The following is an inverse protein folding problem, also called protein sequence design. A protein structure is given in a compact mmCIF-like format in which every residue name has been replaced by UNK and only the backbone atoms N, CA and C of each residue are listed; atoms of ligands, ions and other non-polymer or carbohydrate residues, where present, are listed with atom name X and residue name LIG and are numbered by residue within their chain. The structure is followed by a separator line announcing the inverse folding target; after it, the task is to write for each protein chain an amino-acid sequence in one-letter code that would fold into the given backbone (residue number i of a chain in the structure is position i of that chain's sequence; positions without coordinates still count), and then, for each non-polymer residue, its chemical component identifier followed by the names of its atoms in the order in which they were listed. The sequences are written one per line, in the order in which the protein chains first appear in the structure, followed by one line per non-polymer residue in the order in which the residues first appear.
data_IF_480075618437
#
_entry.id   IF_480075618437
#
_cell.length_a   1.000
_cell.length_b   1.000
_cell.length_c   1.000
_cell.angle_alpha   90.00
_cell.angle_beta   90.00
_cell.angle_gamma   90.00
#
_symmetry.space_group_name_H-M   'P 1'
#
loop_
_entity.id
_entity.type
_entity.pdbx_description
1 polymer ?
#
# COMPACT_ATOMS: atom_id res chain seq x y z
N UNK A 1 45.81 3.74 -105.78
CA UNK A 1 46.98 3.06 -105.05
C UNK A 1 46.87 3.77 -103.72
N UNK A 2 45.90 3.28 -102.70
CA UNK A 2 46.13 2.01 -101.46
C UNK A 2 46.49 3.53 -100.37
N UNK A 3 45.94 3.39 -99.39
CA UNK A 3 45.27 2.80 -98.05
C UNK A 3 43.94 3.07 -97.49
N UNK A 4 43.62 2.00 -96.95
CA UNK A 4 41.77 1.88 -95.96
C UNK A 4 41.88 1.30 -95.11
N UNK A 5 41.40 1.47 -93.92
CA UNK A 5 40.48 0.80 -93.30
C UNK A 5 40.63 -0.64 -91.96
N UNK A 6 40.46 -0.80 -90.93
CA UNK A 6 39.30 -0.52 -90.45
C UNK A 6 39.22 -1.85 -88.76
N UNK A 7 38.36 -0.55 -87.58
CA UNK A 7 37.71 -1.34 -86.55
C UNK A 7 38.09 -2.33 -85.92
N UNK A 8 37.37 -2.15 -84.27
CA UNK A 8 36.39 -2.73 -83.38
C UNK A 8 37.02 -3.10 -82.60
N UNK A 9 36.89 -2.56 -80.67
CA UNK A 9 36.40 -3.34 -79.87
C UNK A 9 36.69 -3.43 -78.60
N UNK A 10 36.68 -3.71 -77.42
CA UNK A 10 35.30 -3.78 -76.92
C UNK A 10 35.21 -3.05 -75.18
N UNK A 11 34.06 -2.69 -74.58
CA UNK A 11 32.63 -2.69 -73.79
C UNK A 11 33.50 -1.39 -72.38
N UNK A 12 32.49 -0.97 -71.77
CA UNK A 12 32.17 -0.33 -70.21
C UNK A 12 32.19 0.34 -70.00
N UNK A 13 31.64 1.45 -68.82
CA UNK A 13 29.90 1.18 -68.53
C UNK A 13 29.46 2.50 -68.28
N UNK A 14 27.94 2.98 -68.64
CA UNK A 14 27.37 4.18 -68.22
C UNK A 14 26.68 4.27 -67.00
N UNK A 15 26.15 5.00 -65.98
CA UNK A 15 25.27 6.93 -66.57
C UNK A 15 25.42 7.16 -64.82
N UNK A 16 25.19 7.95 -64.20
CA UNK A 16 24.83 9.51 -64.57
C UNK A 16 23.05 9.76 -63.84
N UNK A 17 23.21 10.49 -62.80
CA UNK A 17 22.47 11.59 -62.35
C UNK A 17 20.63 11.86 -62.49
N UNK A 18 20.49 12.30 -61.40
CA UNK A 18 19.34 13.23 -61.40
C UNK A 18 18.16 12.63 -60.56
N UNK A 19 17.76 13.03 -59.20
CA UNK A 19 16.74 14.49 -59.15
C UNK A 19 15.00 14.25 -58.30
N UNK A 20 15.18 14.96 -57.42
CA UNK A 20 13.51 15.60 -57.44
C UNK A 20 12.86 14.52 -56.27
N UNK A 21 12.29 15.49 -55.09
CA UNK A 21 11.19 15.78 -54.26
C UNK A 21 10.03 14.85 -53.94
N UNK A 22 9.96 15.14 -52.39
CA UNK A 22 8.46 15.04 -51.49
C UNK A 22 7.23 13.89 -51.81
N UNK A 23 6.66 13.36 -50.79
CA UNK A 23 5.66 13.53 -50.41
C UNK A 23 5.52 11.88 -49.17
N UNK A 24 5.49 12.42 -48.12
CA UNK A 24 4.35 11.58 -47.48
C UNK A 24 3.56 10.19 -47.68
N UNK A 25 3.76 9.33 -46.41
CA UNK A 25 2.73 8.61 -45.85
C UNK A 25 3.51 7.31 -44.79
N UNK A 26 3.18 7.29 -43.88
CA UNK A 26 3.31 6.94 -42.47
C UNK A 26 3.37 4.89 -42.76
N UNK A 27 4.16 4.31 -41.88
CA UNK A 27 3.60 2.87 -41.78
C UNK A 27 4.20 2.65 -40.12
N UNK A 28 3.01 1.99 -39.49
CA UNK A 28 2.67 1.33 -38.47
C UNK A 28 4.67 0.81 -37.70
N UNK A 29 4.39 1.38 -35.97
CA UNK A 29 4.54 0.59 -35.20
C UNK A 29 4.10 -0.70 -34.59
N UNK A 30 4.40 -1.53 -34.91
CA UNK A 30 4.06 -2.86 -34.12
C UNK A 30 4.52 -2.55 -32.21
N UNK A 31 3.73 -2.96 -31.26
CA UNK A 31 3.97 -3.20 -30.42
C UNK A 31 4.97 -5.08 -30.27
N UNK A 32 6.23 -4.71 -30.04
CA UNK A 32 6.85 -5.32 -29.32
C UNK A 32 6.40 -6.10 -27.86
N UNK A 33 5.32 -7.76 -28.00
CA UNK A 33 5.10 -8.04 -26.85
C UNK A 33 6.92 -8.80 -26.48
N UNK A 34 6.66 -8.22 -24.72
CA UNK A 34 7.81 -8.95 -24.40
C UNK A 34 7.72 -10.86 -23.88
N UNK A 35 8.47 -11.71 -24.13
CA UNK A 35 8.33 -12.68 -23.67
C UNK A 35 7.74 -13.51 -22.18
N UNK A 36 6.95 -14.11 -21.89
CA UNK A 36 6.13 -14.84 -20.76
C UNK A 36 7.50 -15.01 -19.97
N UNK A 37 7.35 -14.43 -18.14
CA UNK A 37 8.25 -15.29 -17.71
C UNK A 37 8.18 -16.60 -17.16
N UNK A 38 8.53 -17.53 -17.89
CA UNK A 38 9.36 -18.44 -16.58
C UNK A 38 9.60 -18.47 -15.40
N UNK A 39 8.66 -19.19 -14.29
CA UNK A 39 8.90 -19.09 -12.90
C UNK A 39 10.98 -18.98 -12.86
N UNK A 40 10.79 -17.67 -12.07
CA UNK A 40 11.88 -17.30 -11.73
C UNK A 40 12.26 -17.38 -10.18
N UNK A 41 13.13 -18.82 -10.22
CA UNK A 41 13.73 -19.61 -8.97
C UNK A 41 14.64 -18.66 -8.71
N UNK A 42 14.47 -16.92 -7.97
CA UNK A 42 15.52 -16.52 -6.63
C UNK A 42 15.88 -17.34 -6.01
N UNK A 43 17.83 -17.31 -5.99
CA UNK A 43 18.05 -18.40 -5.16
C UNK A 43 17.45 -17.57 -3.56
N UNK A 44 16.32 -18.50 -2.58
CA UNK A 44 16.30 -18.07 -1.51
C UNK A 44 17.12 -17.17 -0.93
N UNK A 45 17.15 -15.85 -0.57
CA UNK A 45 17.52 -15.14 0.22
C UNK A 45 17.98 -15.67 1.53
N UNK A 46 19.60 -15.81 1.85
CA UNK A 46 19.84 -16.54 3.19
C UNK A 46 18.93 -15.76 4.58
N UNK A 47 18.67 -16.58 5.60
CA UNK A 47 17.34 -15.79 6.29
C UNK A 47 18.47 -14.48 7.16
N UNK A 48 17.55 -13.41 6.76
CA UNK A 48 18.55 -12.39 7.49
C UNK A 48 18.60 -12.81 8.75
N UNK A 49 19.55 -12.59 9.60
CA UNK A 49 19.83 -12.72 11.18
C UNK A 49 19.28 -11.50 11.56
N UNK A 50 17.60 -11.48 11.72
CA UNK A 50 16.69 -10.45 12.59
C UNK A 50 17.57 -10.47 14.06
N UNK A 51 17.76 -9.17 14.59
CA UNK A 51 18.15 -8.99 16.05
C UNK A 51 16.89 -8.96 15.93
N UNK A 52 16.27 -10.24 17.10
CA UNK A 52 15.13 -10.11 17.75
C UNK A 52 14.86 -9.17 18.31
N UNK A 53 14.49 -8.04 18.43
CA UNK A 53 13.89 -6.77 19.16
C UNK A 53 13.37 -7.78 19.97
N UNK A 54 13.26 -8.49 20.74
CA UNK A 54 12.38 -8.70 22.13
C UNK A 54 12.13 -7.12 22.18
N UNK A 55 10.66 -6.50 23.02
CA UNK A 55 10.72 -5.58 23.04
C UNK A 55 10.14 -6.04 24.61
N UNK A 56 10.78 -6.04 25.35
CA UNK A 56 10.36 -6.42 27.15
C UNK A 56 9.47 -5.46 27.74
N UNK A 57 8.57 -6.05 27.59
CA UNK A 57 7.22 -4.55 28.20
C UNK A 57 7.42 -4.90 30.13
N UNK A 58 8.52 -4.49 30.67
CA UNK A 58 8.52 -4.76 32.07
C UNK A 58 7.70 -3.73 32.90
N UNK A 59 6.65 -3.76 32.62
CA UNK A 59 6.25 -3.44 34.51
C UNK A 59 6.39 -3.21 35.40
N UNK A 60 7.42 -1.95 35.92
CA UNK A 60 7.93 -2.23 37.13
C UNK A 60 6.51 -1.99 37.97
N UNK A 61 6.06 -2.91 38.76
CA UNK A 61 5.49 -2.47 39.71
C UNK A 61 6.82 -2.59 41.18
N UNK A 62 6.88 -1.94 41.97
CA UNK A 62 7.95 -2.05 43.23
C UNK A 62 6.85 -2.11 44.64
N UNK A 63 6.37 -3.60 45.10
CA UNK A 63 6.63 -3.74 46.33
C UNK A 63 7.41 -4.78 46.92
N UNK A 64 8.29 -4.57 48.34
CA UNK A 64 8.74 -5.02 49.08
C UNK A 64 7.90 -5.46 50.33
N UNK A 65 7.31 -6.63 50.70
CA UNK A 65 8.21 -7.24 51.74
C UNK A 65 7.13 -8.77 51.74
N UNK A 66 7.95 -9.64 52.40
CA UNK A 66 7.51 -10.46 53.17
C UNK A 66 5.82 -11.66 53.34
N UNK A 67 6.21 -12.48 52.63
CA UNK A 67 5.32 -13.98 52.44
C UNK A 67 5.54 -14.98 51.78
N UNK A 68 6.11 -15.64 52.28
CA UNK A 68 6.12 -17.48 51.37
C UNK A 68 4.29 -17.69 51.02
N UNK A 69 4.10 -17.23 50.10
CA UNK A 69 2.09 -17.62 49.74
C UNK A 69 2.71 -18.50 48.49
N UNK A 70 2.25 -19.63 48.57
CA UNK A 70 2.40 -21.11 47.43
C UNK A 70 1.41 -20.60 47.07
N UNK A 71 0.84 -19.43 46.39
CA UNK A 71 -0.10 -19.50 45.30
C UNK A 71 0.08 -20.35 44.07
N UNK A 72 -0.63 -21.15 44.01
CA UNK A 72 -0.73 -21.87 42.71
C UNK A 72 -0.76 -21.12 41.15
N UNK A 73 0.49 -21.37 40.43
CA UNK A 73 0.73 -20.46 39.29
C UNK A 73 -0.06 -20.45 38.47
N UNK A 74 -0.38 -19.57 38.60
CA UNK A 74 -1.95 -19.07 37.54
C UNK A 74 -1.32 -19.15 36.09
N UNK A 75 -1.73 -20.10 35.35
CA UNK A 75 -1.16 -20.51 34.21
C UNK A 75 -0.88 -18.77 33.23
N UNK A 76 0.42 -18.81 33.59
CA UNK A 76 1.42 -17.48 32.64
C UNK A 76 0.93 -17.75 31.44
N UNK A 77 -0.13 -17.21 30.56
CA UNK A 77 0.06 -16.99 29.21
C UNK A 77 0.61 -16.23 28.68
N UNK A 78 2.01 -16.62 28.07
CA UNK A 78 2.77 -15.92 27.10
C UNK A 78 2.61 -15.97 25.90
N UNK A 79 2.36 -15.24 25.22
CA UNK A 79 2.20 -15.29 23.48
C UNK A 79 3.20 -13.94 23.07
N UNK A 80 4.21 -14.89 21.86
CA UNK A 80 5.09 -14.22 21.70
C UNK A 80 4.75 -13.76 20.17
N UNK A 81 4.91 -12.37 19.82
CA UNK A 81 4.54 -11.87 18.60
C UNK A 81 6.00 -11.73 17.74
N UNK A 82 5.87 -12.32 16.46
CA UNK A 82 7.47 -12.42 15.61
C UNK A 82 6.98 -11.33 14.55
N UNK A 83 7.17 -10.35 14.39
CA UNK A 83 7.95 -9.43 12.84
C UNK A 83 8.72 -10.79 12.17
N UNK A 84 8.06 -10.67 10.68
CA UNK A 84 8.76 -11.76 9.60
C UNK A 84 8.23 -11.61 8.66
N UNK A 85 9.13 -12.08 7.46
CA UNK A 85 9.70 -11.52 6.39
C UNK A 85 8.11 -12.54 5.41
N UNK A 86 7.96 -12.02 4.66
CA UNK A 86 6.87 -13.06 3.55
C UNK A 86 7.32 -14.07 3.01
N UNK A 87 6.37 -15.15 2.78
CA UNK A 87 6.88 -16.00 1.99
C UNK A 87 6.03 -17.20 1.40
N UNK A 88 5.53 -17.34 0.69
CA UNK A 88 4.70 -18.40 -0.56
C UNK A 88 3.57 -19.19 0.74
N UNK A 89 3.90 -19.58 1.73
CA UNK A 89 3.43 -20.36 2.49
C UNK A 89 2.28 -18.73 3.69
N UNK A 90 2.21 -17.70 3.34
CA UNK A 90 1.25 -16.88 3.55
C UNK A 90 0.80 -16.44 2.62
N UNK A 91 0.43 -16.75 1.92
CA UNK A 91 -0.72 -16.57 0.81
C UNK A 91 -1.64 -16.36 1.62
N UNK A 92 -2.11 -17.30 2.21
CA UNK A 92 -4.08 -17.27 2.44
C UNK A 92 -3.91 -16.55 4.12
N UNK A 93 -3.09 -16.14 4.64
CA UNK A 93 -3.12 -15.11 5.63
C UNK A 93 -3.00 -13.62 5.43
N UNK A 94 -2.10 -13.30 4.27
CA UNK A 94 -2.40 -12.08 3.73
C UNK A 94 -3.29 -11.77 2.49
N UNK A 95 -3.79 -12.54 1.95
CA UNK A 95 -5.00 -12.57 1.36
C UNK A 95 -6.54 -12.08 2.05
N UNK A 96 -6.44 -13.14 3.20
CA UNK A 96 -7.59 -12.78 3.75
C UNK A 96 -7.46 -11.10 4.63
N UNK A 97 -6.41 -10.86 5.12
CA UNK A 97 -6.18 -9.69 6.11
C UNK A 97 -6.47 -8.61 4.78
N UNK A 98 -6.03 -8.65 3.65
CA UNK A 98 -6.33 -7.57 2.39
C UNK A 98 -7.81 -7.40 2.04
N UNK A 99 -8.65 -8.98 1.69
CA UNK A 99 -10.05 -9.19 1.56
C UNK A 99 -10.56 -7.96 2.95
N UNK A 100 -10.46 -7.98 3.96
CA UNK A 100 -10.52 -7.33 5.08
C UNK A 100 -10.54 -5.74 5.02
N UNK A 101 -9.47 -5.59 4.41
CA UNK A 101 -9.05 -4.05 4.45
C UNK A 101 -9.94 -3.19 3.19
N UNK A 102 -10.11 -4.48 2.17
CA UNK A 102 -10.57 -4.03 1.05
C UNK A 102 -12.25 -4.30 0.81
N UNK A 103 -12.64 -4.49 2.14
CA UNK A 103 -14.28 -4.53 1.89
C UNK A 103 -14.91 -6.06 0.94
N UNK A 104 -13.72 -6.68 1.04
CA UNK A 104 -14.53 -7.93 0.09
C UNK A 104 -15.45 -7.24 -1.29
N UNK A 105 -15.00 -6.19 -1.54
CA UNK A 105 -15.33 -5.89 -2.98
C UNK A 105 -14.82 -6.91 -3.98
N UNK A 106 -14.97 -6.64 -5.13
CA UNK A 106 -14.60 -7.70 -6.40
C UNK A 106 -13.59 -7.32 -6.98
N UNK A 107 -12.53 -6.78 -6.33
CA UNK A 107 -11.08 -6.69 -6.63
C UNK A 107 -10.73 -8.65 -6.70
N UNK A 108 -9.67 -8.91 -7.94
CA UNK A 108 -8.57 -9.92 -8.25
C UNK A 108 -7.56 -9.95 -6.65
N UNK A 109 -8.25 -9.88 -5.45
CA UNK A 109 -7.61 -10.62 -4.46
C UNK A 109 -6.58 -10.90 -4.32
N UNK A 110 -6.35 -11.89 -5.23
CA UNK A 110 -5.56 -12.92 -5.40
C UNK A 110 -4.25 -12.79 -6.42
N UNK A 111 -4.48 -12.00 -6.96
CA UNK A 111 -3.33 -11.18 -8.03
C UNK A 111 -2.70 -10.58 -7.25
N UNK A 112 -3.31 -9.43 -6.00
CA UNK A 112 -3.05 -8.66 -5.11
C UNK A 112 -2.20 -9.19 -4.33
N UNK A 113 -2.47 -10.03 -3.63
CA UNK A 113 -1.70 -11.07 -2.46
C UNK A 113 -0.57 -11.63 -3.01
N UNK A 114 -0.66 -12.12 -4.13
CA UNK A 114 1.06 -12.67 -4.91
C UNK A 114 1.61 -11.44 -5.04
N UNK A 115 0.96 -10.26 -5.02
CA UNK A 115 2.03 -9.23 -5.83
C UNK A 115 2.31 -8.60 -4.27
N UNK A 116 2.28 -8.84 -2.88
CA UNK A 116 2.58 -8.94 -1.59
C UNK A 116 3.63 -9.17 -1.39
N UNK A 117 3.36 -10.63 -1.94
CA UNK A 117 4.60 -11.47 -1.43
C UNK A 117 5.48 -11.92 -2.64
N UNK A 118 5.02 -11.53 -3.57
CA UNK A 118 6.35 -11.73 -4.64
C UNK A 118 7.44 -10.21 -4.36
N UNK A 119 6.74 -9.25 -3.82
CA UNK A 119 7.93 -7.71 -3.60
C UNK A 119 8.77 -8.49 -2.74
N UNK A 120 8.63 -9.18 -1.65
CA UNK A 120 9.80 -9.41 -0.50
C UNK A 120 10.47 -8.42 0.24
N UNK A 121 11.03 -7.12 -0.41
CA UNK A 121 11.91 -6.32 0.01
C UNK A 121 11.25 -5.13 0.84
N UNK A 122 9.71 -5.08 0.72
CA UNK A 122 9.45 -3.86 1.77
C UNK A 122 7.80 -4.56 1.88
N UNK A 123 7.67 -4.85 3.74
CA UNK A 123 6.69 -5.60 3.93
C UNK A 123 7.10 -6.27 5.16
N UNK A 124 5.91 -6.62 5.91
CA UNK A 124 6.25 -7.29 7.25
C UNK A 124 4.90 -7.99 8.01
N UNK A 125 5.06 -9.23 7.78
CA UNK A 125 4.27 -9.74 9.07
C UNK A 125 4.27 -9.98 10.38
N UNK A 126 3.12 -9.90 10.97
CA UNK A 126 3.04 -10.45 12.41
C UNK A 126 2.52 -11.87 12.24
N UNK A 127 3.19 -12.61 12.76
CA UNK A 127 2.46 -13.97 13.54
C UNK A 127 2.58 -14.09 15.15
N UNK A 128 1.69 -14.69 16.18
CA UNK A 128 1.63 -14.94 17.43
C UNK A 128 1.28 -16.52 17.51
N UNK A 129 2.66 -17.36 18.12
CA UNK A 129 2.71 -18.85 18.57
C UNK A 129 3.40 -18.70 19.02
N UNK A 130 3.67 -20.01 20.06
CA UNK A 130 4.84 -20.89 20.73
C UNK A 130 5.92 -20.45 20.59
N UNK A 131 6.83 -20.15 20.75
CA UNK A 131 8.37 -20.10 20.51
C UNK A 131 9.27 -21.75 20.45
N UNK A 132 8.35 -22.35 21.00
CA UNK A 132 9.25 -23.86 21.26
C UNK A 132 8.89 -25.13 20.40
N UNK A 133 7.98 -24.80 19.29
CA UNK A 133 8.29 -25.84 18.68
C UNK A 133 8.83 -26.08 17.40
N UNK A 134 10.12 -25.76 17.29
CA UNK A 134 11.79 -26.65 16.60
C UNK A 134 12.01 -27.97 17.38
N UNK A 135 10.87 -28.83 17.11
CA UNK A 135 11.18 -29.99 17.66
C UNK A 135 10.27 -31.21 17.20
N UNK A 136 9.25 -30.86 16.60
CA UNK A 136 8.41 -32.58 16.10
C UNK A 136 7.78 -31.72 14.71
N UNK A 137 8.13 -32.68 13.83
CA UNK A 137 7.83 -32.98 12.58
C UNK A 137 6.45 -33.03 12.29
N UNK A 138 5.81 -32.36 11.03
CA UNK A 138 4.59 -32.92 10.61
C UNK A 138 3.53 -32.42 11.00
N UNK A 139 3.39 -30.90 11.68
CA UNK A 139 1.43 -30.38 11.83
C UNK A 139 1.88 -29.17 11.92
N UNK A 140 1.70 -28.86 10.56
CA UNK A 140 1.48 -26.74 10.54
C UNK A 140 1.06 -26.22 11.77
N UNK A 141 2.03 -25.33 12.41
CA UNK A 141 2.02 -25.22 14.05
C UNK A 141 1.37 -23.87 13.85
N UNK A 142 0.65 -23.65 15.10
CA UNK A 142 -0.77 -22.92 15.46
C UNK A 142 -0.34 -21.56 15.23
N UNK A 143 0.55 -20.93 14.89
CA UNK A 143 0.79 -19.56 14.31
C UNK A 143 -0.54 -18.76 13.77
N UNK A 144 -1.07 -18.02 14.63
CA UNK A 144 -1.61 -17.10 14.15
C UNK A 144 -1.06 -15.89 13.60
N UNK A 145 -2.02 -15.72 12.13
CA UNK A 145 -1.75 -14.44 11.86
C UNK A 145 -2.09 -13.24 12.24
N UNK A 146 -1.52 -12.34 12.46
CA UNK A 146 -2.28 -11.23 13.16
C UNK A 146 -1.60 -10.12 12.13
N UNK A 147 -0.97 -9.65 11.69
CA UNK A 147 -0.95 -8.53 10.87
C UNK A 147 -0.19 -8.82 9.37
N UNK A 148 -0.61 -7.79 8.51
CA UNK A 148 0.25 -7.83 7.14
C UNK A 148 -0.04 -6.36 7.21
N UNK A 149 1.55 -5.51 6.47
CA UNK A 149 1.70 -4.11 6.18
C UNK A 149 2.90 -4.04 5.10
N UNK A 150 2.54 -3.28 3.90
CA UNK A 150 3.23 -3.49 3.26
C UNK A 150 3.18 -1.79 2.26
N UNK A 151 4.06 -1.68 1.44
CA UNK A 151 3.73 -0.08 0.74
C UNK A 151 3.83 -0.59 -0.57
N UNK A 152 3.22 -0.27 -1.69
CA UNK A 152 3.54 -1.16 -3.17
C UNK A 152 3.26 0.37 -3.45
N UNK A 153 4.31 0.33 -4.77
CA UNK A 153 3.72 1.28 -5.85
C UNK A 153 2.69 1.30 -7.03
N UNK A 154 1.75 2.31 -7.05
CA UNK A 154 0.89 2.03 -8.61
C UNK A 154 1.36 1.96 -9.34
N UNK A 155 2.07 2.83 -10.12
CA UNK A 155 2.21 2.81 -10.96
C UNK A 155 3.34 1.77 -11.77
N UNK A 156 4.07 1.41 -10.66
CA UNK A 156 4.50 -0.05 -11.00
C UNK A 156 3.92 -1.57 -11.27
N UNK A 157 3.02 -1.69 -10.23
CA UNK A 157 2.22 -2.93 -10.24
C UNK A 157 0.82 -2.81 -11.48
N UNK A 158 0.14 -1.79 -11.70
CA UNK A 158 -1.19 -1.62 -12.24
C UNK A 158 -1.21 -2.08 -13.59
N UNK A 159 0.09 -2.08 -14.20
CA UNK A 159 0.39 -3.09 -16.09
C UNK A 159 -0.04 -4.39 -15.78
N UNK A 160 0.67 -5.03 -14.91
CA UNK A 160 0.88 -6.19 -14.58
C UNK A 160 -0.20 -7.33 -13.88
N UNK A 161 -0.38 -6.52 -12.80
CA UNK A 161 -1.46 -7.33 -11.72
C UNK A 161 -2.76 -5.94 -11.69
N UNK A 162 -3.61 -7.19 -12.18
CA UNK A 162 -5.20 -7.54 -12.10
C UNK A 162 -5.49 -6.64 -11.19
N UNK A 163 -5.35 -6.91 -9.88
CA UNK A 163 -5.86 -6.81 -8.46
C UNK A 163 -5.20 -5.04 -8.17
N UNK A 164 -3.85 -4.91 -8.50
CA UNK A 164 -3.40 -3.27 -8.81
C UNK A 164 -3.92 -2.65 -9.29
N UNK A 165 -4.91 -2.83 -10.60
CA UNK A 165 -5.07 -2.07 -11.30
C UNK A 165 -6.38 -1.51 -10.90
N UNK A 166 -7.18 -2.83 -10.76
CA UNK A 166 -8.86 -2.71 -9.98
C UNK A 166 -8.83 -1.67 -8.83
N UNK A 167 -7.91 -1.63 -7.54
CA UNK A 167 -7.77 -1.03 -6.46
C UNK A 167 -7.48 0.37 -6.93
N UNK A 168 -6.79 0.61 -7.80
CA UNK A 168 -6.39 2.36 -8.11
C UNK A 168 -7.40 2.37 -8.83
N UNK A 169 -8.16 1.61 -10.02
CA UNK A 169 -9.65 2.38 -10.74
C UNK A 169 -10.70 2.22 -9.22
N UNK A 170 -11.03 1.73 -8.66
CA UNK A 170 -12.19 1.73 -7.58
C UNK A 170 -11.63 3.15 -6.41
N UNK A 171 -9.87 3.35 -6.06
CA UNK A 171 -9.76 4.70 -5.16
C UNK A 171 -10.18 5.59 -6.44
N UNK A 172 -10.03 5.57 -7.46
CA UNK A 172 -10.14 7.05 -8.76
C UNK A 172 -11.78 7.34 -8.46
N UNK A 173 -12.27 6.23 -8.47
CA UNK A 173 -13.90 6.50 -8.88
C UNK A 173 -14.74 6.95 -7.43
N UNK A 174 -13.88 6.50 -5.95
CA UNK A 174 -14.48 7.15 -5.02
C UNK A 174 -13.90 8.74 -5.06
N UNK A 175 -12.76 9.14 -5.57
CA UNK A 175 -12.23 10.00 -5.45
C UNK A 175 -13.20 10.79 -6.32
N UNK A 176 -13.45 10.75 -7.37
CA UNK A 176 -13.98 11.83 -8.28
C UNK A 176 -15.80 12.18 -8.03
N UNK A 177 -16.36 11.36 -7.22
CA UNK A 177 -17.62 10.84 -6.15
C UNK A 177 -17.35 11.79 -5.18
N UNK A 178 -16.39 11.71 -4.40
CA UNK A 178 -16.70 11.73 -2.92
C UNK A 178 -15.47 13.44 -2.43
N UNK A 179 -14.68 13.85 -3.45
CA UNK A 179 -13.60 14.55 -3.33
C UNK A 179 -14.23 16.13 -3.26
N UNK A 180 -13.61 17.13 -2.08
CA UNK A 180 -14.64 18.13 -2.58
C UNK A 180 -14.22 19.27 -2.93
N UNK A 181 -12.71 18.80 -3.63
CA UNK A 181 -11.97 19.92 -4.51
C UNK A 181 -11.54 19.20 -6.23
N UNK A 182 -11.74 19.77 -6.98
CA UNK A 182 -11.05 19.01 -8.30
C UNK A 182 -9.64 18.84 -8.08
N UNK A 183 -8.94 20.03 -7.61
CA UNK A 183 -7.35 19.84 -6.75
C UNK A 183 -6.55 18.49 -6.32
N UNK A 184 -8.16 17.96 -5.35
CA UNK A 184 -7.85 16.40 -4.85
C UNK A 184 -7.79 15.79 -6.06
N UNK A 185 -8.78 15.56 -6.95
CA UNK A 185 -9.07 14.81 -7.94
C UNK A 185 -7.85 14.66 -9.02
N UNK A 186 -7.39 15.98 -9.36
CA UNK A 186 -6.29 16.19 -10.25
C UNK A 186 -4.79 15.31 -9.21
N UNK A 187 -4.79 15.85 -8.18
CA UNK A 187 -4.00 15.64 -7.16
C UNK A 187 -3.54 13.72 -7.31
N UNK A 188 -4.33 13.54 -6.95
CA UNK A 188 -4.75 11.30 -6.70
C UNK A 188 -4.18 11.09 -8.20
N UNK A 189 -4.82 11.58 -9.31
CA UNK A 189 -4.87 11.25 -10.74
C UNK A 189 -3.34 11.61 -11.26
N UNK A 190 -2.52 12.31 -10.88
CA UNK A 190 -1.24 12.56 -10.89
C UNK A 190 -0.51 11.94 -10.24
N UNK A 191 -0.78 11.58 -9.02
CA UNK A 191 0.06 10.21 -7.91
C UNK A 191 -0.25 8.71 -8.69
N UNK A 192 -1.26 8.44 -9.18
CA UNK A 192 -1.45 6.91 -9.70
C UNK A 192 -0.96 6.87 -11.04
N UNK A 193 -0.57 8.10 -12.07
CA UNK A 193 -0.23 7.96 -13.35
C UNK A 193 0.81 7.88 -13.42
N UNK A 194 1.11 7.28 -14.58
CA UNK A 194 2.47 6.65 -15.09
C UNK A 194 3.58 8.59 -15.21
N UNK A 195 2.91 9.24 -15.53
CA UNK A 195 3.66 10.46 -15.65
C UNK A 195 3.85 11.14 -14.58
N UNK A 196 3.50 10.88 -13.73
CA UNK A 196 3.83 10.98 -12.13
C UNK A 196 4.97 10.40 -11.59
N UNK A 197 5.36 9.26 -11.80
CA UNK A 197 6.86 9.08 -11.91
C UNK A 197 7.84 9.73 -12.64
N UNK A 198 7.54 10.04 -13.93
CA UNK A 198 8.27 10.64 -14.51
C UNK A 198 8.77 12.58 -14.00
N UNK A 199 7.86 12.39 -13.93
CA UNK A 199 7.88 14.12 -12.73
C UNK A 199 8.40 14.73 -11.08
N UNK A 200 9.22 13.63 -11.16
CA UNK A 200 9.66 13.92 -9.71
C UNK A 200 8.89 13.27 -8.43
N UNK A 201 7.18 12.68 -8.59
CA UNK A 201 6.72 12.31 -7.45
C UNK A 201 6.43 10.71 -7.36
N UNK A 202 6.82 9.65 -6.56
CA UNK A 202 7.08 9.01 -6.38
C UNK A 202 5.42 8.44 -5.74
N UNK A 203 4.93 7.45 -5.83
CA UNK A 203 3.95 7.72 -4.49
C UNK A 203 3.71 6.13 -4.36
N UNK A 204 3.56 5.83 -3.22
CA UNK A 204 3.19 4.31 -2.47
C UNK A 204 1.88 3.98 -1.53
N UNK A 205 1.23 3.24 -1.88
CA UNK A 205 0.11 2.66 -1.21
C UNK A 205 0.53 1.88 -0.24
N UNK A 206 0.07 2.43 1.05
CA UNK A 206 0.26 1.85 2.58
C UNK A 206 -0.70 0.70 2.49
N UNK A 207 -0.95 -0.60 2.42
CA UNK A 207 -1.66 -1.78 3.26
C UNK A 207 -1.07 -2.14 4.26
N UNK A 208 -1.83 -1.71 5.48
CA UNK A 208 -1.31 -2.11 6.76
C UNK A 208 -3.15 -2.70 7.33
N UNK A 209 -3.35 -3.50 7.72
CA UNK A 209 -4.58 -4.42 8.47
C UNK A 209 -3.87 -5.48 9.10
N UNK A 210 -4.53 -5.22 10.14
CA UNK A 210 -4.21 -6.10 11.96
C UNK A 210 -4.96 -6.28 12.45
N UNK A 211 -5.72 -7.85 12.92
CA UNK A 211 -6.06 -7.82 13.84
C UNK A 211 -6.82 -6.46 15.12
N UNK A 212 -8.02 -6.34 14.97
CA UNK A 212 -8.45 -5.47 16.36
C UNK A 212 -8.18 -5.37 17.95
N UNK A 213 -7.74 -6.89 17.97
CA UNK A 213 -6.83 -6.98 19.64
C UNK A 213 -5.66 -7.20 19.23
N UNK A 214 -4.75 -6.86 18.04
CA UNK A 214 -3.12 -6.42 18.13
C UNK A 214 -3.06 -5.36 19.22
N UNK A 215 -2.01 -6.08 19.93
CA UNK A 215 -1.48 -5.05 21.08
C UNK A 215 -0.78 -3.34 20.48
N UNK A 216 -1.78 -2.97 21.10
CA UNK A 216 -0.99 -1.15 20.27
C UNK A 216 0.67 -0.62 20.08
N UNK A 217 1.09 -1.20 21.58
CA UNK A 217 2.67 -1.22 21.50
C UNK A 217 3.20 -1.71 20.38
N UNK A 218 2.79 -2.66 19.47
CA UNK A 218 3.53 -3.41 17.99
C UNK A 218 3.59 -2.35 16.92
N UNK A 219 2.56 -1.30 16.91
CA UNK A 219 2.15 -0.52 15.82
C UNK A 219 3.30 0.29 15.44
N UNK A 220 4.20 1.10 16.39
CA UNK A 220 5.33 1.67 16.24
C UNK A 220 6.64 0.46 15.68
N UNK A 221 6.75 -0.29 16.02
CA UNK A 221 7.04 -1.54 15.24
C UNK A 221 6.82 -1.73 13.95
N UNK A 222 5.55 -1.71 13.49
CA UNK A 222 5.00 -2.42 11.93
C UNK A 222 5.97 -1.04 11.20
N UNK A 223 6.03 0.14 11.61
CA UNK A 223 6.12 1.76 10.57
C UNK A 223 7.29 1.85 10.43
N UNK A 224 8.26 1.22 11.72
CA UNK A 224 9.09 1.35 11.48
C UNK A 224 10.29 0.33 10.62
N UNK A 225 9.78 -1.34 10.80
CA UNK A 225 9.97 -2.10 10.27
C UNK A 225 10.21 -1.48 8.66
N UNK A 226 8.52 -1.15 8.38
CA UNK A 226 8.72 -0.37 6.86
C UNK A 226 9.41 1.01 6.17
N UNK A 227 9.96 1.75 7.25
CA UNK A 227 10.67 2.29 7.09
C UNK A 227 11.81 2.11 6.71
N UNK A 228 12.60 1.14 7.74
CA UNK A 228 13.71 0.50 7.43
C UNK A 228 14.31 -0.12 6.43
N UNK A 229 12.79 -0.83 5.91
CA UNK A 229 12.56 -1.58 4.22
C UNK A 229 13.20 -0.84 3.22
N UNK A 230 12.41 -0.06 3.65
CA UNK A 230 12.56 1.07 2.10
C UNK A 230 13.74 1.80 2.06
N UNK A 231 14.69 1.91 2.86
CA UNK A 231 15.74 2.65 3.51
C UNK A 231 16.64 1.62 2.74
N UNK A 232 16.54 0.54 3.45
CA UNK A 232 17.41 -1.08 3.26
C UNK A 232 17.42 -1.11 1.17
N UNK A 233 15.99 -0.82 0.89
CA UNK A 233 15.79 -1.30 -0.63
C UNK A 233 16.33 0.30 -1.74
N UNK A 234 16.75 0.99 -0.83
CA UNK A 234 17.07 2.16 -1.91
C UNK A 234 18.73 2.17 -1.37
N UNK A 235 19.46 0.94 -0.84
CA UNK A 235 20.77 1.08 -0.15
C UNK A 235 21.74 0.35 -1.58
N UNK A 236 22.59 0.49 -1.41
CA UNK A 236 23.64 0.31 -2.54
C UNK A 236 23.85 -1.55 -2.19
N UNK A 237 23.43 -1.70 -0.94
CA UNK A 237 23.68 -2.87 -0.55
C UNK A 237 22.76 -3.82 -0.73
N UNK A 238 21.56 -3.43 -1.09
CA UNK A 238 20.24 -4.15 -1.55
C UNK A 238 20.58 -4.54 -3.03
N UNK A 239 20.53 -5.68 -3.29
CA UNK A 239 20.48 -6.78 -4.81
C UNK A 239 19.12 -5.94 -5.34
N UNK A 240 18.74 -4.96 -4.79
CA UNK A 240 17.21 -4.46 -5.61
C UNK A 240 18.06 -4.27 -6.86
N UNK A 241 17.42 -4.28 -8.42
CA UNK A 241 17.66 -4.27 -9.52
C UNK A 241 17.63 -2.47 -9.60
N UNK A 242 18.23 -1.79 -10.39
CA UNK A 242 18.25 -0.46 -10.31
C UNK A 242 16.86 0.19 -11.35
N UNK A 243 15.71 -1.20 -12.18
CA UNK A 243 14.71 -0.83 -12.51
C UNK A 243 13.26 -0.91 -11.52
N UNK A 244 13.87 -1.05 -10.57
CA UNK A 244 13.03 -1.81 -9.75
C UNK A 244 12.69 -0.47 -8.29
N UNK A 245 14.59 0.09 -8.00
CA UNK A 245 14.81 0.81 -7.07
C UNK A 245 14.26 2.43 -7.52
N UNK A 246 13.55 2.40 -8.32
CA UNK A 246 12.85 3.72 -8.96
C UNK A 246 11.51 3.96 -8.37
N UNK A 247 11.20 3.06 -8.22
CA UNK A 247 9.70 2.90 -7.46
C UNK A 247 9.59 2.83 -5.97
N UNK A 248 11.14 3.26 -5.37
CA UNK A 248 10.86 3.29 -3.82
C UNK A 248 11.49 4.29 -3.43
N UNK A 249 11.41 5.30 -4.52
CA UNK A 249 11.92 6.60 -4.11
C UNK A 249 10.67 7.67 -3.65
N UNK A 250 9.94 7.13 -2.70
CA UNK A 250 8.31 7.44 -2.25
C UNK A 250 8.93 9.04 -1.59
N UNK A 251 7.95 10.36 -2.31
CA UNK A 251 7.51 11.37 -2.25
C UNK A 251 6.43 11.49 -1.46
N UNK A 252 5.38 10.33 -1.61
CA UNK A 252 4.18 10.27 -0.85
C UNK A 252 3.60 8.96 -0.73
N UNK A 253 2.83 8.95 0.22
CA UNK A 253 1.75 7.98 0.84
C UNK A 253 0.74 8.20 1.18
N UNK A 254 0.17 7.27 0.44
CA UNK A 254 -1.47 7.28 0.33
C UNK A 254 -2.08 5.61 1.39
N UNK A 255 -2.78 6.22 2.24
CA UNK A 255 -3.66 5.43 3.53
C UNK A 255 -4.89 5.01 2.97
N UNK A 256 -5.39 3.86 3.55
CA UNK A 256 -6.71 3.44 3.20
C UNK A 256 -6.73 2.93 4.57
N UNK A 257 -7.98 3.35 5.43
CA UNK A 257 -8.13 3.29 6.91
C UNK A 257 -9.81 3.62 7.06
N UNK A 258 -10.34 2.92 8.14
CA UNK A 258 -11.50 3.45 8.39
C UNK A 258 -11.51 4.36 9.79
N UNK A 259 -12.98 4.71 9.50
CA UNK A 259 -12.94 5.39 11.09
C UNK A 259 -14.72 5.21 11.18
N UNK A 260 -14.75 5.27 12.33
CA UNK A 260 -16.53 5.42 13.34
C UNK A 260 -16.54 6.93 13.31
N UNK A 261 -18.28 7.42 12.73
CA UNK A 261 -18.20 8.55 13.75
C UNK A 261 -19.69 8.27 14.87
N UNK A 262 -19.72 8.71 15.66
CA UNK A 262 -20.61 9.06 16.66
C UNK A 262 -21.68 9.60 16.38
N UNK A 263 -22.74 9.18 15.80
CA UNK A 263 -24.08 9.07 15.25
C UNK A 263 -24.78 10.15 16.66
N UNK A 264 -24.58 10.54 17.22
CA UNK A 264 -25.22 11.31 18.73
C UNK A 264 -24.36 12.86 18.01
N UNK A 265 -23.77 13.11 17.87
CA UNK A 265 -22.95 14.16 17.01
C UNK A 265 -23.51 14.56 15.55
N UNK A 266 -24.10 14.08 15.13
CA UNK A 266 -25.11 14.71 13.85
C UNK A 266 -26.09 15.57 14.38
N UNK A 267 -25.88 16.46 14.09
CA UNK A 267 -26.92 17.63 14.43
C UNK A 267 -28.32 16.79 14.32
N UNK A 268 -28.90 17.11 15.98
CA UNK A 268 -30.14 16.70 15.92
C UNK A 268 -30.97 17.31 14.58
N UNK A 269 -32.09 16.99 14.47
CA UNK A 269 -33.11 18.01 13.56
C UNK A 269 -33.61 19.13 13.87
N UNK A 270 -33.32 19.41 15.54
CA UNK A 270 -33.35 20.25 16.31
C UNK A 270 -32.31 21.38 16.33
N UNK A 271 -31.77 22.28 15.52
CA UNK A 271 -30.91 23.37 16.28
C UNK A 271 -31.54 24.56 16.25
N UNK A 272 -31.65 24.66 17.62
CA UNK A 272 -31.99 26.05 18.44
C UNK A 272 -31.65 27.24 17.79
N UNK A 273 -31.90 27.80 16.39
CA UNK A 273 -32.04 29.35 15.63
C UNK A 273 -32.96 28.93 14.47
N UNK A 274 -33.58 29.51 14.41
CA UNK A 274 -34.57 29.87 13.12
C UNK A 274 -34.23 30.35 11.66
N UNK A 275 -34.62 29.90 10.61
CA UNK A 275 -34.44 30.75 9.38
C UNK A 275 -33.48 30.10 8.71
N UNK A 276 -33.70 29.81 7.43
CA UNK A 276 -32.78 29.36 6.13
C UNK A 276 -31.49 30.01 6.52
N UNK A 277 -30.68 28.58 6.98
CA UNK A 277 -29.39 28.88 6.57
C UNK A 277 -28.95 28.14 5.30
N UNK A 278 -28.02 28.87 4.15
CA UNK A 278 -28.20 28.33 3.18
C UNK A 278 -27.36 27.05 3.01
N UNK A 279 -27.83 25.91 2.09
CA UNK A 279 -27.25 24.40 2.37
C UNK A 279 -26.01 24.54 2.25
N UNK A 280 -25.25 25.00 1.48
CA UNK A 280 -23.82 24.79 1.66
C UNK A 280 -23.01 24.90 3.26
N UNK A 281 -23.27 26.15 3.97
CA UNK A 281 -22.90 26.39 5.32
C UNK A 281 -23.13 25.06 6.10
N UNK A 282 -24.43 24.42 6.23
CA UNK A 282 -24.75 23.19 6.77
C UNK A 282 -24.22 21.90 6.33
N UNK A 283 -23.52 21.99 5.23
CA UNK A 283 -22.82 20.86 4.70
C UNK A 283 -21.35 21.03 5.53
N UNK A 284 -21.06 22.16 5.40
CA UNK A 284 -19.39 22.77 6.05
C UNK A 284 -19.83 22.31 8.05
N UNK A 285 -20.62 22.91 8.25
CA UNK A 285 -20.54 22.88 9.34
C UNK A 285 -20.68 21.22 10.58
N UNK A 286 -21.78 20.41 9.49
CA UNK A 286 -21.63 19.10 9.54
C UNK A 286 -20.25 18.07 9.51
N UNK A 287 -19.63 18.83 8.16
CA UNK A 287 -18.10 18.11 8.04
C UNK A 287 -17.20 18.65 9.26
N UNK A 288 -17.24 19.79 9.56
CA UNK A 288 -16.46 20.19 11.00
C UNK A 288 -16.58 19.15 11.94
N UNK A 289 -17.77 19.08 12.27
CA UNK A 289 -18.20 18.28 13.39
C UNK A 289 -17.81 16.69 13.23
N UNK A 290 -17.90 16.30 11.84
CA UNK A 290 -17.64 14.82 11.56
C UNK A 290 -16.09 14.69 12.02
N UNK A 291 -15.37 15.82 11.44
CA UNK A 291 -13.89 15.82 11.87
C UNK A 291 -13.81 15.81 13.53
N UNK A 292 -13.71 15.88 13.90
CA UNK A 292 -13.88 16.07 15.42
C UNK A 292 -13.95 15.13 16.58
N UNK A 293 -15.35 13.87 15.54
CA UNK A 293 -15.88 13.07 16.51
C UNK A 293 -15.34 11.72 15.89
N UNK A 294 -14.35 11.70 14.70
CA UNK A 294 -13.64 10.79 13.88
C UNK A 294 -13.16 10.15 15.42
N UNK A 295 -13.59 9.09 14.79
CA UNK A 295 -12.57 7.82 16.27
C UNK A 295 -12.30 6.73 15.12
N UNK A 296 -10.60 6.81 15.22
CA UNK A 296 -10.34 5.84 13.81
C UNK A 296 -9.63 4.58 14.71
N UNK A 297 -10.30 3.78 14.13
CA UNK A 297 -9.94 2.02 14.21
C UNK A 297 -8.38 2.04 14.77
N UNK A 298 -7.56 2.49 13.59
CA UNK A 298 -6.06 2.93 13.82
C UNK A 298 -5.50 3.88 14.79
N UNK A 299 -5.07 3.85 15.59
CA UNK A 299 -4.98 4.80 16.33
C UNK A 299 -4.10 6.12 15.64
N UNK A 300 -3.23 5.78 15.10
CA UNK A 300 -2.08 6.12 14.54
C UNK A 300 -2.48 7.00 13.10
N UNK A 301 -3.52 6.91 12.63
CA UNK A 301 -4.09 7.61 11.85
C UNK A 301 -4.35 8.91 12.60
N UNK A 302 -5.03 9.00 13.85
CA UNK A 302 -5.06 10.21 14.19
C UNK A 302 -3.91 11.29 14.35
N UNK A 303 -2.98 11.03 14.41
CA UNK A 303 -1.81 11.49 14.04
C UNK A 303 -1.72 12.07 12.43
N UNK A 304 -1.91 10.73 11.75
CA UNK A 304 -1.25 10.84 10.58
C UNK A 304 -2.32 11.60 9.21
N UNK A 305 -3.27 12.03 9.71
CA UNK A 305 -4.62 12.43 9.00
C UNK A 305 -4.14 14.08 9.41
N UNK A 306 -3.91 14.92 10.21
CA UNK A 306 -3.30 15.60 10.80
C UNK A 306 -2.41 16.42 10.05
N UNK A 307 -1.56 15.96 9.65
CA UNK A 307 -0.29 16.20 8.53
C UNK A 307 -1.07 15.65 6.96
N UNK A 308 -2.18 15.19 6.56
CA UNK A 308 -2.69 14.74 5.43
C UNK A 308 -2.64 16.32 4.67
N UNK A 309 -2.17 16.22 3.43
CA UNK A 309 -2.24 17.56 2.03
C UNK A 309 -3.56 17.08 2.25
N UNK A 310 -4.30 16.29 1.83
CA UNK A 310 -5.99 15.75 1.34
C UNK A 310 -6.33 14.65 1.83
N UNK A 311 -8.05 14.69 1.92
CA UNK A 311 -8.31 13.56 2.56
C UNK A 311 -9.72 13.36 1.66
N UNK A 312 -10.19 12.23 1.57
CA UNK A 312 -11.38 12.01 0.80
C UNK A 312 -12.01 10.71 1.66
N UNK A 313 -12.83 10.70 2.40
CA UNK A 313 -13.61 9.95 2.54
C UNK A 313 -15.94 9.46 2.21
N UNK A 314 -15.98 8.03 2.14
CA UNK A 314 -17.00 7.58 1.80
C UNK A 314 -17.30 6.78 2.59
N UNK A 315 -18.94 6.14 2.85
CA UNK A 315 -19.23 5.27 3.12
C UNK A 315 -19.10 4.25 3.00
N UNK A 316 -19.13 2.77 4.00
CA UNK A 316 -18.91 1.80 3.80
C UNK A 316 -19.71 1.48 3.23
N UNK A 317 -18.82 -0.03 2.91
CA UNK A 317 -20.21 -1.01 2.00
C UNK A 317 -21.24 -1.89 2.70
N UNK A 318 -22.77 -1.20 2.13
CA UNK A 318 -23.77 -2.14 3.07
C UNK A 318 -23.23 -3.73 3.03
N UNK A 319 -22.65 -4.60 4.27
CA UNK A 319 -23.04 -5.63 4.43
C UNK A 319 -21.76 -6.05 5.37
N UNK A 320 -21.36 -5.12 6.04
CA UNK A 320 -20.13 -5.09 6.87
C UNK A 320 -20.51 -6.85 8.01
N UNK A 321 -21.50 -7.38 7.77
CA UNK A 321 -21.56 -8.14 9.04
C UNK A 321 -22.41 -7.65 10.56
N UNK A 322 -22.30 -5.96 10.24
CA UNK A 322 -22.71 -5.09 11.69
C UNK A 322 -24.18 -5.37 11.41
N UNK A 323 -24.82 -5.67 12.80
CA UNK A 323 -26.35 -5.75 12.53
C UNK A 323 -26.80 -4.21 12.43
N UNK A 324 -28.14 -3.86 11.61
CA UNK A 324 -28.62 -2.32 11.52
C UNK A 324 -28.85 -0.97 12.78
N UNK A 325 -28.80 -1.82 14.07
CA UNK A 325 -29.17 -0.95 15.57
C UNK A 325 -27.60 -0.82 15.84
N UNK A 326 -26.80 -1.65 15.62
CA UNK A 326 -25.10 -1.49 16.22
C UNK A 326 -24.51 -0.24 15.01
N UNK A 327 -24.91 -0.49 13.44
CA UNK A 327 -24.72 0.67 12.62
C UNK A 327 -25.39 2.11 12.56
N UNK A 328 -26.84 2.12 13.49
CA UNK A 328 -27.24 3.26 13.85
C UNK A 328 -26.30 3.85 14.81
N UNK A 329 -25.45 3.28 15.97
CA UNK A 329 -24.82 3.76 16.61
C UNK A 329 -23.35 4.25 16.23
N UNK A 330 -22.71 3.45 15.46
CA UNK A 330 -21.25 3.95 14.95
C UNK A 330 -21.51 3.82 12.86
N UNK A 331 -21.88 5.20 12.85
CA UNK A 331 -21.37 5.03 11.58
C UNK A 331 -20.59 5.16 10.69
N UNK A 332 -19.80 4.09 9.94
CA UNK A 332 -18.11 3.12 9.64
C UNK A 332 -18.04 4.21 8.59
N UNK A 333 -16.82 4.48 8.20
CA UNK A 333 -16.41 5.15 6.45
C UNK A 333 -14.98 4.67 6.83
N UNK A 334 -15.03 4.67 5.30
CA UNK A 334 -13.65 4.40 4.61
C UNK A 334 -13.22 5.94 4.31
N UNK A 335 -11.74 6.33 4.39
CA UNK A 335 -10.69 6.95 4.60
C UNK A 335 -9.78 6.88 3.29
N UNK A 336 -9.68 7.95 2.50
CA UNK A 336 -8.58 7.75 1.58
C UNK A 336 -7.30 8.82 2.28
N UNK A 337 -6.26 9.31 2.42
CA UNK A 337 -5.58 10.30 2.51
C UNK A 337 -4.37 10.21 2.41
N UNK A 338 -3.46 11.58 1.92
CA UNK A 338 -2.14 11.63 1.13
C UNK A 338 -1.08 11.95 2.30
N UNK A 339 0.10 11.69 2.73
CA UNK A 339 0.93 12.33 3.61
C UNK A 339 2.14 12.35 2.38
N UNK A 340 2.81 13.11 2.77
CA UNK A 340 4.72 13.22 2.24
C UNK A 340 5.48 12.24 3.20
N UNK A 341 6.23 11.68 2.77
CA UNK A 341 7.14 10.53 2.84
C UNK A 341 7.67 10.98 4.00
N UNK A 342 8.38 12.17 3.96
CA UNK A 342 9.37 13.02 5.08
C UNK A 342 8.51 13.06 6.27
N UNK A 343 7.06 13.84 6.24
CA UNK A 343 6.54 13.87 7.34
C UNK A 343 5.80 12.85 8.37
N UNK A 344 5.69 11.53 7.38
CA UNK A 344 5.54 10.22 7.52
C UNK A 344 7.17 9.95 8.70
N UNK A 345 7.80 9.78 7.87
CA UNK A 345 9.48 9.36 8.63
C UNK A 345 9.32 9.99 10.48
N UNK A 346 9.38 11.29 10.12
CA UNK A 346 9.48 12.26 10.80
C UNK A 346 7.86 11.86 12.40
N UNK A 347 6.61 11.67 11.70
CA UNK A 347 5.95 10.69 12.91
C UNK A 347 6.21 9.28 13.52
N UNK A 348 6.20 8.13 12.19
CA UNK A 348 6.83 7.10 12.55
C UNK A 348 7.83 6.92 14.16
N UNK A 349 8.61 8.37 14.05
CA UNK A 349 9.61 8.32 15.27
C UNK A 349 9.05 9.11 16.51
N UNK A 350 8.48 9.97 16.37
CA UNK A 350 7.23 10.55 17.33
C UNK A 350 6.32 9.35 17.59
N UNK A 351 6.05 8.14 17.29
CA UNK A 351 5.26 7.22 17.98
C UNK A 351 5.61 6.12 18.90
N UNK A 352 6.85 6.10 18.81
CA UNK A 352 8.00 5.23 19.65
C UNK A 352 7.90 5.95 20.99
#
# INVERSE_FOLDING_TARGET
KSESSSSRRPVKEEEDDRDSRRHDRGLNQEPLAMPMNKKRSHPSAAPRKGSASSIDSSSSSSLSDGGQVDASSEDAFEAAFRFEDMTDDDFHGVRMMITRLLDGQEYDIGSLAQCIIDQQNIGTIIKSGEDDKKGKGDSGGDDAFCAVATILNPVQYSKEVPGMRELVDHLKKQVDKHADSDETKEAFNKMVSPAGGSGGSCCGIMLNERMINLPSELVPGIHRVLKDDVAWSLSEAAHCPAEERKYYKFTHLLFLTSYYVDPSAAPSKAMPGGKKMKAAKRKKARLEMEKKERRYICFEDEVFVDHALWQVSWPFPQGDGIDPETRKMLARKRLLYCVKYDDWKTMVDQLA
#
